data_IF_324108658987
#
_entry.id   IF_324108658987
#
_cell.length_a   1.000
_cell.length_b   1.000
_cell.length_c   1.000
_cell.angle_alpha   90.00
_cell.angle_beta   90.00
_cell.angle_gamma   90.00
#
_symmetry.space_group_name_H-M   'P 1'
#
loop_
_entity.id
_entity.type
_entity.pdbx_description
1 polymer ?
#
# COMPACT_ATOMS: atom_id res chain seq x y z
N UNK A 1 11.47 23.80 -6.28
CA UNK A 1 11.42 22.65 -5.04
C UNK A 1 10.46 21.95 -5.34
N UNK A 2 10.75 20.43 -5.10
CA UNK A 2 10.11 19.85 -4.94
C UNK A 2 8.72 19.44 -4.12
N UNK A 3 7.50 19.37 -4.90
CA UNK A 3 6.48 19.18 -4.24
C UNK A 3 6.47 18.33 -3.28
N UNK A 4 5.32 18.56 -2.21
CA UNK A 4 5.38 17.30 -0.47
C UNK A 4 4.06 16.80 -0.33
N UNK A 5 3.58 15.66 -0.12
CA UNK A 5 2.83 14.93 -0.49
C UNK A 5 2.61 14.46 1.49
N UNK A 6 1.94 15.49 1.97
CA UNK A 6 1.34 15.19 3.24
C UNK A 6 0.37 14.31 3.44
N UNK A 7 0.02 13.44 4.31
CA UNK A 7 -1.56 13.06 4.27
C UNK A 7 -1.52 11.27 4.22
N UNK A 8 -2.43 10.73 4.07
CA UNK A 8 -2.67 9.07 3.71
C UNK A 8 -3.18 9.90 2.32
N UNK A 9 -2.91 8.74 0.78
CA UNK A 9 -3.29 9.06 -0.25
C UNK A 9 -3.66 7.51 -0.44
N UNK A 10 -4.76 7.62 -1.62
CA UNK A 10 -5.59 6.21 -2.23
C UNK A 10 -4.93 5.89 -3.11
N UNK A 11 -4.36 4.19 -3.17
CA UNK A 11 -3.33 3.89 -3.69
C UNK A 11 -4.29 2.32 -4.59
N UNK A 12 -3.65 1.83 -5.45
CA UNK A 12 -3.74 0.69 -6.61
C UNK A 12 -2.77 -0.26 -6.41
N UNK A 13 -2.31 -1.38 -5.87
CA UNK A 13 -1.13 -2.39 -6.14
C UNK A 13 -1.22 -2.72 -8.01
N UNK A 14 0.04 -2.27 -8.18
CA UNK A 14 0.15 -2.99 -9.33
C UNK A 14 1.29 -3.88 -9.66
N UNK A 15 2.02 -4.05 -8.66
CA UNK A 15 3.10 -5.25 -8.65
C UNK A 15 3.59 -5.54 -7.43
N UNK A 16 3.95 -6.59 -6.92
CA UNK A 16 4.19 -7.58 -5.63
C UNK A 16 5.81 -8.01 -6.10
N UNK A 17 6.75 -7.53 -7.18
CA UNK A 17 7.60 -8.36 -7.13
C UNK A 17 9.05 -7.52 -6.32
N UNK A 18 9.17 -7.70 -4.95
CA UNK A 18 10.19 -6.91 -4.18
C UNK A 18 11.28 -7.79 -4.70
N UNK A 19 12.61 -7.65 -5.23
CA UNK A 19 13.92 -8.18 -5.00
C UNK A 19 14.67 -8.09 -3.82
N UNK A 20 14.28 -7.58 -2.96
CA UNK A 20 14.67 -7.99 -1.47
C UNK A 20 14.50 -8.87 -0.56
N UNK A 21 13.01 -8.92 -0.66
CA UNK A 21 11.59 -9.83 -0.19
C UNK A 21 11.47 -9.31 1.16
N UNK A 22 11.34 -8.08 1.85
CA UNK A 22 10.72 -7.64 2.81
C UNK A 22 9.35 -6.58 2.48
N UNK A 23 8.56 -7.36 1.51
CA UNK A 23 7.36 -7.20 1.35
C UNK A 23 7.08 -5.12 0.95
N UNK A 24 7.48 -4.92 -0.28
CA UNK A 24 7.00 -3.76 -0.77
C UNK A 24 6.57 -3.90 -1.83
N UNK A 25 5.37 -2.80 -1.86
CA UNK A 25 4.74 -3.37 -3.62
C UNK A 25 5.14 -1.99 -3.78
N UNK A 26 4.87 -2.31 -5.69
CA UNK A 26 4.22 -0.69 -6.54
C UNK A 26 3.11 -0.69 -6.27
N UNK A 27 3.01 0.58 -6.27
CA UNK A 27 1.20 1.70 -6.40
C UNK A 27 1.33 2.21 -7.80
N UNK A 28 0.22 2.73 -7.77
CA UNK A 28 -0.12 3.85 -8.51
C UNK A 28 -0.82 4.73 -7.52
N UNK A 29 -0.49 6.09 -7.11
CA UNK A 29 -1.89 6.88 -6.76
C UNK A 29 -2.25 8.32 -7.53
N UNK A 30 -3.73 8.13 -8.65
CA UNK A 30 -4.43 8.58 -9.07
C UNK A 30 -3.99 10.75 -8.82
N UNK A 31 -4.22 10.63 -7.56
CA UNK A 31 -4.61 11.68 -6.96
C UNK A 31 -2.89 12.76 -7.37
N UNK A 32 -2.05 12.01 -7.36
CA UNK A 32 -0.66 12.76 -7.57
C UNK A 32 -0.26 12.45 -9.03
N UNK A 33 -0.09 11.18 -9.38
CA UNK A 33 0.02 11.05 -11.07
C UNK A 33 -0.29 9.56 -11.56
N UNK A 34 -0.15 10.26 -13.31
CA UNK A 34 -0.68 8.89 -13.79
C UNK A 34 0.39 7.70 -13.80
N UNK A 35 1.44 7.36 -13.46
CA UNK A 35 2.74 7.16 -13.25
C UNK A 35 2.63 5.87 -11.98
N UNK A 36 3.37 4.99 -12.34
CA UNK A 36 3.89 4.11 -11.06
C UNK A 36 4.67 4.58 -10.40
N UNK A 37 4.65 4.77 -8.19
CA UNK A 37 5.52 4.97 -7.39
C UNK A 37 6.19 4.01 -7.24
N UNK A 38 7.48 3.99 -6.88
CA UNK A 38 8.54 3.42 -6.56
C UNK A 38 7.81 2.13 -5.17
N UNK A 39 8.75 1.26 -5.16
CA UNK A 39 8.61 -0.16 -4.12
C UNK A 39 8.40 1.05 -2.37
N UNK A 40 6.70 0.45 -2.80
CA UNK A 40 6.37 1.57 -1.10
C UNK A 40 7.32 0.32 -0.14
N UNK A 41 7.58 0.93 0.79
CA UNK A 41 8.04 0.23 1.93
C UNK A 41 6.96 -0.04 2.93
N UNK A 42 6.63 -1.52 3.81
CA UNK A 42 5.49 -1.52 4.75
C UNK A 42 6.15 -0.91 6.25
N UNK A 43 4.65 -0.03 6.67
CA UNK A 43 4.85 0.58 7.51
C UNK A 43 3.48 -0.04 8.35
N UNK A 44 3.37 -1.44 8.84
CA UNK A 44 2.53 -2.34 9.17
C UNK A 44 3.28 -3.08 10.61
N UNK A 45 2.73 -3.37 11.26
CA UNK A 45 3.70 -3.56 12.37
C UNK A 45 3.80 -5.23 12.32
N UNK A 46 5.31 -5.51 12.29
CA UNK A 46 5.57 -7.19 12.22
C UNK A 46 4.78 -7.98 12.81
N UNK A 47 4.14 -8.81 12.48
CA UNK A 47 3.05 -9.85 13.27
C UNK A 47 4.37 -10.70 14.38
N UNK A 48 4.44 -10.54 15.41
CA UNK A 48 5.15 -10.90 16.00
C UNK A 48 5.30 -12.45 16.52
N UNK A 49 4.77 -13.33 15.98
CA UNK A 49 4.42 -14.53 16.23
C UNK A 49 4.36 -15.89 14.97
N UNK A 50 4.35 -15.16 13.88
CA UNK A 50 4.00 -16.70 12.83
C UNK A 50 5.09 -16.08 10.99
N UNK A 51 6.01 -16.93 10.82
CA UNK A 51 6.38 -17.46 9.45
C UNK A 51 5.31 -17.07 8.23
N UNK A 52 3.89 -17.04 8.80
CA UNK A 52 3.31 -16.25 7.56
C UNK A 52 2.70 -15.06 7.08
N UNK A 53 3.64 -14.69 6.96
CA UNK A 53 4.00 -12.87 6.25
C UNK A 53 4.06 -12.82 5.31
N UNK A 54 3.66 -13.84 4.18
CA UNK A 54 3.72 -13.79 2.92
C UNK A 54 2.52 -13.32 2.77
N UNK A 55 1.25 -14.33 3.57
CA UNK A 55 -0.12 -14.35 3.28
C UNK A 55 -1.05 -12.49 3.40
N UNK A 56 0.14 -11.69 4.08
CA UNK A 56 -0.44 -10.55 4.32
C UNK A 56 -0.14 -9.51 3.12
N UNK A 57 0.83 -10.19 2.10
CA UNK A 57 0.40 -9.13 1.29
C UNK A 57 -0.29 -8.87 0.02
N UNK A 58 -1.10 -7.37 -0.28
CA UNK A 58 -1.53 -7.10 -1.03
C UNK A 58 -1.93 -7.60 -2.13
N UNK A 59 -2.76 -8.37 -2.68
CA UNK A 59 -2.49 -8.72 -4.43
C UNK A 59 -2.66 -7.71 -5.11
N UNK A 60 -1.62 -7.48 -6.47
CA UNK A 60 -2.09 -6.59 -7.61
C UNK A 60 -3.57 -6.82 -7.80
N UNK A 61 -4.29 -5.15 -7.96
CA UNK A 61 -5.41 -4.34 -8.28
C UNK A 61 -6.06 -4.39 -6.46
N UNK A 62 -5.21 -4.65 -5.75
CA UNK A 62 -5.69 -4.20 -3.97
C UNK A 62 -5.43 -2.61 -4.15
N UNK A 63 -7.30 -2.29 -3.11
CA UNK A 63 -6.61 -1.25 -2.71
C UNK A 63 -5.81 -0.77 -1.40
N UNK A 64 -5.08 -0.23 -1.07
CA UNK A 64 -4.18 0.81 -0.06
C UNK A 64 -3.92 1.87 0.33
N UNK A 65 -3.82 1.88 1.71
CA UNK A 65 -3.52 3.56 2.11
C UNK A 65 -1.96 3.79 1.54
N UNK A 66 -1.42 4.69 1.17
CA UNK A 66 0.01 4.95 0.71
C UNK A 66 0.11 6.73 1.13
N UNK A 67 1.76 6.39 1.90
CA UNK A 67 1.99 7.58 2.86
C UNK A 67 3.08 7.74 1.99
N UNK A 68 4.43 9.20 2.45
CA UNK A 68 5.34 9.81 2.13
C UNK A 68 6.42 10.18 3.30
N UNK A 69 7.55 9.71 2.91
CA UNK A 69 8.67 10.13 4.15
C UNK A 69 8.68 11.06 4.11
N UNK A 70 8.46 12.16 4.77
CA UNK A 70 8.82 13.63 4.86
C UNK A 70 8.41 14.03 3.51
N UNK A 71 7.16 13.85 2.81
CA UNK A 71 6.43 13.79 2.11
C UNK A 71 6.76 13.68 0.62
N UNK A 72 8.08 12.91 0.66
CA UNK A 72 8.87 12.72 -0.41
C UNK A 72 8.34 11.73 -1.43
N UNK A 73 8.58 11.71 -2.57
CA UNK A 73 7.50 11.10 -3.35
C UNK A 73 8.31 9.50 -3.54
N UNK A 74 9.53 10.02 -3.46
CA UNK A 74 10.79 8.73 -3.52
C UNK A 74 11.05 7.62 -2.25
N UNK A 75 10.07 8.31 -1.59
CA UNK A 75 10.55 7.15 -0.11
C UNK A 75 8.64 6.61 0.24
N UNK A 76 8.38 6.30 -0.59
CA UNK A 76 6.67 5.52 -0.67
C UNK A 76 6.57 4.50 0.92
N UNK A 77 5.82 4.73 1.54
CA UNK A 77 5.28 3.66 2.57
C UNK A 77 3.55 3.22 2.51
N UNK A 78 3.13 1.91 2.65
CA UNK A 78 1.86 1.20 2.71
C UNK A 78 1.59 0.62 4.15
N UNK A 79 0.74 1.21 4.44
CA UNK A 79 0.18 1.40 5.84
C UNK A 79 -1.10 0.60 6.02
N UNK A 80 -1.81 -0.13 5.27
CA UNK A 80 -3.15 -1.01 4.95
C UNK A 80 -3.28 -1.05 3.80
N UNK A 81 -4.92 -2.07 3.74
CA UNK A 81 -5.44 -2.50 2.42
C UNK A 81 -7.25 -1.74 2.99
N UNK A 82 -8.33 -1.31 2.37
CA UNK A 82 -9.26 -1.24 2.46
C UNK A 82 -9.79 -1.45 1.19
N UNK A 83 -11.21 -1.87 1.90
CA UNK A 83 -12.34 -1.94 0.97
C UNK A 83 -12.99 -1.36 0.06
N UNK A 84 -13.02 -1.66 -1.82
CA UNK A 84 -13.87 -0.25 -2.15
C UNK A 84 -15.39 -1.13 -1.83
N UNK A 85 -16.28 0.26 -2.33
CA UNK A 85 -18.02 -0.35 -2.93
C UNK A 85 -17.72 -1.34 -3.53
N UNK A 86 -18.68 -2.30 -2.45
CA UNK A 86 -19.23 -3.87 -3.27
C UNK A 86 -17.85 -5.09 -2.45
N UNK A 87 -16.79 -4.44 -2.59
CA UNK A 87 -15.77 -5.53 -1.72
C UNK A 87 -15.76 -5.63 -0.86
N UNK A 88 -16.41 -4.87 0.20
CA UNK A 88 -16.46 -5.44 1.54
C UNK A 88 -16.93 -7.21 1.98
N UNK A 89 -16.03 -7.63 2.98
CA UNK A 89 -16.69 -9.19 3.18
C UNK A 89 -17.87 -9.27 4.12
N UNK A 90 -18.25 -10.07 3.20
CA UNK A 90 -19.99 -10.55 4.22
C UNK A 90 -20.00 -10.34 5.79
N UNK A 91 -18.93 -10.73 6.69
CA UNK A 91 -18.70 -10.76 7.99
C UNK A 91 -18.28 -9.41 8.19
N UNK A 92 -17.69 -8.42 7.12
CA UNK A 92 -18.26 -6.87 8.05
C UNK A 92 -19.16 -5.99 7.28
N UNK A 93 -20.02 -6.69 6.57
CA UNK A 93 -21.81 -6.33 6.10
C UNK A 93 -22.30 -6.61 7.89
N UNK A 94 -22.66 -5.95 8.38
CA UNK A 94 -23.60 -6.20 9.34
C UNK A 94 -24.88 -6.56 9.00
N UNK A 95 -25.39 -7.59 9.79
CA UNK A 95 -26.82 -8.15 9.70
C UNK A 95 -28.11 -7.22 9.44
#
# INVERSE_FOLDING_TARGET
>A
MSAKFFGKYRAVVVNTNDPQAIGRIQVTVPEITDREIGLAMRCVPPNNTSTKLGSALPRVGAKVWVEFERGDLNFPIWSGCFFGPGETPPSLRHA
#
